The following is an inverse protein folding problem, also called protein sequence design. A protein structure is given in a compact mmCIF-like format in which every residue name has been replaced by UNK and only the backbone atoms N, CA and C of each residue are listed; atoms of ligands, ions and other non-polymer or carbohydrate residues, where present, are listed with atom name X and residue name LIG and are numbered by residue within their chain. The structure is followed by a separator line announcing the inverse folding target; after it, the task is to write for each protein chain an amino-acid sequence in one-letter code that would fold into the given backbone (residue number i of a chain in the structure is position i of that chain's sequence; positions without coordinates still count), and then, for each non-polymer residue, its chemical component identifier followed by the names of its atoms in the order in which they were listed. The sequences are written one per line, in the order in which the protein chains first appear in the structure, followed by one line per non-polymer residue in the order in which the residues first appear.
data_IF_506179467480
#
_entry.id   IF_506179467480
#
_cell.length_a   1.000
_cell.length_b   1.000
_cell.length_c   1.000
_cell.angle_alpha   90.00
_cell.angle_beta   90.00
_cell.angle_gamma   90.00
#
_symmetry.space_group_name_H-M   'P 1'
#
loop_
_entity.id
_entity.type
_entity.pdbx_description
1 polymer ?
#
# COMPACT_ATOMS: atom_id res chain seq x y z
N UNK A 1 -13.08 -35.26 33.67
CA UNK A 1 -11.63 -35.95 33.20
C UNK A 1 -11.85 -35.30 31.76
N UNK A 2 -13.13 -35.03 30.90
CA UNK A 2 -13.09 -35.00 29.67
C UNK A 2 -13.27 -33.85 29.38
N UNK A 3 -13.33 -32.45 29.95
CA UNK A 3 -13.29 -31.29 29.76
C UNK A 3 -12.23 -30.54 29.98
N UNK A 4 -11.00 -31.13 30.82
CA UNK A 4 -9.38 -30.60 31.20
C UNK A 4 -8.90 -30.81 30.00
N UNK A 5 -9.14 -31.96 29.32
CA UNK A 5 -8.48 -32.65 27.89
C UNK A 5 -8.70 -31.81 27.18
N UNK A 6 -10.17 -30.99 27.15
CA UNK A 6 -10.58 -29.98 26.01
C UNK A 6 -10.02 -28.68 25.82
N UNK A 7 -9.93 -28.32 27.21
CA UNK A 7 -9.31 -27.38 27.56
C UNK A 7 -7.84 -27.07 27.20
N UNK A 8 -7.13 -28.04 27.86
CA UNK A 8 -5.95 -28.19 26.85
C UNK A 8 -5.47 -27.93 25.22
N UNK A 9 -6.32 -28.96 24.94
CA UNK A 9 -6.29 -28.93 23.09
C UNK A 9 -6.64 -27.54 22.98
N UNK A 10 -7.48 -26.94 22.91
CA UNK A 10 -7.67 -25.55 22.93
C UNK A 10 -7.12 -24.46 23.11
N UNK A 11 -5.94 -24.16 24.16
CA UNK A 11 -5.22 -23.99 24.64
C UNK A 11 -3.82 -23.85 23.83
N UNK A 12 -3.59 -25.52 23.31
CA UNK A 12 -2.82 -25.75 22.67
C UNK A 12 -2.75 -25.21 20.99
N UNK A 13 -3.97 -25.41 20.64
CA UNK A 13 -3.87 -24.79 19.40
C UNK A 13 -3.93 -23.08 19.22
N UNK A 14 -4.40 -22.99 20.05
CA UNK A 14 -4.72 -21.35 20.15
C UNK A 14 -3.00 -20.56 19.94
N UNK A 15 -2.36 -21.10 20.87
CA UNK A 15 -0.88 -20.93 21.38
C UNK A 15 -0.11 -21.11 19.92
N UNK A 16 -0.53 -22.67 19.48
CA UNK A 16 -0.13 -22.27 18.32
C UNK A 16 -0.28 -21.52 17.06
N UNK A 17 -1.07 -21.27 17.05
CA UNK A 17 -1.86 -20.17 15.75
C UNK A 17 -1.09 -19.09 16.36
N UNK A 18 -1.38 -18.03 17.33
CA UNK A 18 -0.39 -16.97 17.83
C UNK A 18 0.95 -16.85 17.40
N UNK A 19 1.74 -18.47 17.74
CA UNK A 19 2.74 -17.91 17.08
C UNK A 19 3.15 -18.27 15.61
N UNK A 20 2.26 -18.44 14.70
CA UNK A 20 2.38 -18.90 13.30
C UNK A 20 2.41 -17.08 13.28
N UNK A 21 0.68 -16.12 13.61
CA UNK A 21 1.09 -15.12 13.44
C UNK A 21 2.24 -14.39 13.56
N UNK A 22 2.64 -14.72 14.56
CA UNK A 22 3.99 -13.62 15.20
C UNK A 22 5.04 -13.54 14.53
N UNK A 23 5.59 -14.62 13.79
CA UNK A 23 5.97 -15.63 13.35
C UNK A 23 6.03 -14.54 11.68
N UNK A 24 5.09 -15.03 10.87
CA UNK A 24 4.72 -13.89 10.09
C UNK A 24 4.77 -12.72 10.04
N UNK A 25 4.04 -11.98 11.28
CA UNK A 25 4.28 -10.47 11.42
C UNK A 25 6.04 -10.15 11.23
N UNK A 26 6.49 -11.16 12.12
CA UNK A 26 8.29 -10.67 12.22
C UNK A 26 8.72 -10.75 10.52
N UNK A 27 8.52 -11.97 9.93
CA UNK A 27 8.62 -12.43 8.52
C UNK A 27 8.73 -11.31 7.60
N UNK A 28 7.20 -10.94 7.36
CA UNK A 28 6.61 -9.61 6.85
C UNK A 28 7.39 -8.24 6.81
N UNK A 29 7.25 -8.15 8.05
CA UNK A 29 8.14 -6.47 8.60
C UNK A 29 9.64 -6.77 8.08
N UNK A 30 9.96 -7.84 8.03
CA UNK A 30 11.91 -7.99 8.00
C UNK A 30 12.12 -7.82 6.72
N UNK A 31 11.26 -8.69 5.50
CA UNK A 31 11.06 -8.83 4.39
C UNK A 31 10.94 -7.18 3.80
N UNK A 32 10.36 -6.45 3.98
CA UNK A 32 9.61 -5.36 3.79
C UNK A 32 10.83 -4.50 3.98
N UNK A 33 11.28 -4.12 5.46
CA UNK A 33 12.38 -3.64 5.38
C UNK A 33 13.61 -3.51 4.96
N UNK A 34 13.95 -4.90 4.97
CA UNK A 34 14.98 -5.39 4.21
C UNK A 34 15.04 -4.58 2.21
N UNK A 35 13.74 -5.24 1.78
CA UNK A 35 13.52 -4.07 0.44
C UNK A 35 13.82 -2.73 0.43
N UNK A 36 13.34 -2.39 1.11
CA UNK A 36 13.47 -0.65 1.27
C UNK A 36 14.77 0.04 1.56
N UNK A 37 15.67 -0.76 2.56
CA UNK A 37 16.90 -0.60 2.77
C UNK A 37 17.74 -0.95 1.82
N UNK A 38 17.66 -1.83 0.94
CA UNK A 38 18.28 -2.85 0.04
C UNK A 38 18.81 -1.59 -0.85
N UNK A 39 17.92 -0.50 -1.75
CA UNK A 39 17.92 0.60 -2.33
C UNK A 39 19.23 1.56 -1.85
N UNK A 40 19.21 1.51 -0.76
CA UNK A 40 20.05 2.38 0.15
C UNK A 40 21.73 2.33 -0.22
N UNK A 41 22.02 0.68 -0.75
CA UNK A 41 23.36 0.67 -0.66
C UNK A 41 23.95 1.25 -2.22
N UNK A 42 22.75 1.28 -3.38
CA UNK A 42 23.45 1.46 -4.04
C UNK A 42 22.95 3.33 -4.31
N UNK A 43 22.03 3.99 -3.82
CA UNK A 43 22.14 5.45 -3.45
C UNK A 43 23.05 6.24 -3.04
N UNK A 44 24.16 5.91 -2.09
CA UNK A 44 24.77 6.48 -1.21
C UNK A 44 25.76 6.73 -2.53
N UNK A 45 26.67 8.47 -1.82
CA UNK A 45 27.70 8.49 -2.67
C UNK A 45 28.71 7.92 -2.61
N UNK A 46 29.00 7.09 -1.98
CA UNK A 46 30.33 5.92 -2.24
C UNK A 46 29.72 4.65 -2.61
N UNK A 47 28.47 4.49 -2.79
CA UNK A 47 27.64 3.01 -3.19
C UNK A 47 28.24 2.46 -4.32
N UNK A 48 28.56 0.89 -3.42
CA UNK A 48 28.34 0.35 -4.97
C UNK A 48 27.66 -0.39 -5.73
N UNK A 49 28.36 0.11 -7.14
CA UNK A 49 27.13 -0.29 -8.17
C UNK A 49 26.96 -1.76 -8.50
N UNK A 50 25.27 -1.86 -8.42
CA UNK A 50 24.98 -3.46 -8.62
C UNK A 50 25.10 -3.59 -10.14
N UNK A 51 25.48 -4.97 -10.26
CA UNK A 51 25.55 -5.63 -11.59
C UNK A 51 24.14 -5.64 -12.04
N UNK A 52 24.21 -5.63 -13.35
CA UNK A 52 22.77 -5.24 -14.69
C UNK A 52 22.23 -6.53 -13.73
N UNK A 53 22.40 -7.85 -13.41
CA UNK A 53 21.31 -8.97 -13.03
C UNK A 53 21.11 -8.87 -11.58
N UNK A 54 21.69 -8.35 -10.63
CA UNK A 54 20.90 -7.80 -9.58
C UNK A 54 19.96 -6.65 -9.22
N UNK A 55 19.61 -5.55 -10.60
CA UNK A 55 18.83 -4.46 -10.18
C UNK A 55 17.68 -5.61 -11.43
N UNK A 56 17.88 -5.83 -12.20
CA UNK A 56 17.19 -6.97 -12.75
C UNK A 56 16.44 -7.83 -12.17
N UNK A 57 16.63 -8.26 -10.97
CA UNK A 57 16.10 -9.38 -9.85
C UNK A 57 15.32 -8.19 -9.11
N UNK A 58 15.82 -7.18 -8.44
CA UNK A 58 15.15 -5.73 -7.47
C UNK A 58 13.72 -5.75 -7.86
N UNK A 59 13.84 -5.37 -9.62
CA UNK A 59 12.58 -4.91 -10.14
C UNK A 59 11.48 -5.76 -10.05
N UNK A 60 12.30 -7.02 -10.30
CA UNK A 60 11.29 -7.79 -11.19
C UNK A 60 10.78 -8.27 -9.96
N UNK A 61 11.50 -8.84 -9.16
CA UNK A 61 10.69 -9.53 -7.42
C UNK A 61 10.37 -8.44 -6.88
N UNK A 62 10.91 -7.34 -6.12
CA UNK A 62 10.47 -6.04 -5.22
C UNK A 62 9.23 -5.93 -5.47
N UNK A 63 8.64 -5.63 -6.26
CA UNK A 63 6.87 -5.16 -6.08
C UNK A 63 6.27 -6.70 -5.74
N UNK A 64 6.41 -7.75 -6.50
CA UNK A 64 5.82 -9.04 -6.16
C UNK A 64 5.77 -9.31 -4.38
N UNK A 65 7.03 -9.18 -4.09
CA UNK A 65 7.66 -9.54 -2.80
C UNK A 65 6.93 -8.59 -1.61
N UNK A 66 6.93 -7.23 -2.35
CA UNK A 66 6.11 -6.22 -1.63
C UNK A 66 4.73 -6.73 -1.38
N UNK A 67 4.09 -7.20 -2.54
CA UNK A 67 2.49 -7.32 -2.68
C UNK A 67 2.76 -8.65 -1.51
N UNK A 68 2.59 -9.42 -1.70
CA UNK A 68 3.19 -10.70 -0.60
C UNK A 68 2.79 -10.48 0.97
N UNK A 69 4.31 -9.58 1.33
CA UNK A 69 3.58 -9.02 2.38
C UNK A 69 2.37 -8.04 2.95
N UNK A 70 1.82 -7.61 1.78
CA UNK A 70 0.77 -6.45 1.87
C UNK A 70 -0.71 -7.56 2.23
N UNK A 71 -0.32 -8.86 1.25
CA UNK A 71 -1.30 -10.19 1.24
C UNK A 71 -1.01 -10.66 2.74
N UNK A 72 -0.20 -10.92 3.37
CA UNK A 72 0.17 -11.38 4.55
C UNK A 72 -0.54 -10.59 5.63
N UNK A 73 -0.60 -9.49 5.54
CA UNK A 73 -1.44 -8.84 5.93
C UNK A 73 -2.95 -8.85 6.41
N UNK A 74 -3.71 -8.59 4.95
CA UNK A 74 -4.61 -9.20 4.77
C UNK A 74 -5.33 -10.46 5.40
N UNK A 75 -4.29 -11.74 5.06
CA UNK A 75 -4.62 -12.70 5.68
C UNK A 75 -5.14 -13.13 6.57
N UNK A 76 -3.84 -12.03 7.96
CA UNK A 76 -4.05 -12.51 8.86
C UNK A 76 -5.07 -11.62 9.65
N UNK A 77 -5.57 -10.67 8.87
CA UNK A 77 -6.99 -9.89 9.27
C UNK A 77 -7.72 -10.19 9.27
N UNK A 78 -8.29 -11.64 7.87
CA UNK A 78 -9.05 -12.42 7.82
C UNK A 78 -9.07 -13.39 8.79
N UNK A 79 -8.36 -13.92 9.57
CA UNK A 79 -8.50 -15.20 10.22
C UNK A 79 -8.05 -14.79 11.74
N UNK A 80 -8.76 -13.15 11.82
CA UNK A 80 -8.82 -12.74 13.46
C UNK A 80 -6.96 -13.04 14.14
N UNK A 81 -6.29 -13.49 13.14
CA UNK A 81 -4.60 -12.58 13.79
C UNK A 81 -4.30 -11.24 13.65
N UNK A 82 -4.82 -10.35 13.29
CA UNK A 82 -4.38 -9.26 13.02
C UNK A 82 -4.48 -7.92 14.51
N UNK A 83 -5.28 -8.88 15.03
CA UNK A 83 -5.32 -7.57 16.41
C UNK A 83 -5.67 -6.23 16.42
N UNK A 84 -4.76 -5.56 17.04
CA UNK A 84 -5.09 -4.06 16.70
C UNK A 84 -4.80 -3.59 15.21
N UNK A 85 -3.95 -4.63 14.09
CA UNK A 85 -4.09 -3.65 13.03
C UNK A 85 -5.89 -4.52 12.40
N UNK A 86 -6.16 -5.14 12.59
CA UNK A 86 -7.65 -5.51 12.06
C UNK A 86 -8.30 -4.07 12.59
N UNK A 87 -8.37 -3.86 13.68
CA UNK A 87 -9.49 -2.61 14.18
C UNK A 87 -9.26 -1.43 13.36
N UNK A 88 -7.66 -1.06 13.04
CA UNK A 88 -7.43 -0.05 12.45
C UNK A 88 -7.95 0.11 10.78
N UNK A 89 -7.47 -1.10 10.52
CA UNK A 89 -8.07 -1.54 8.79
C UNK A 89 -9.62 -1.65 9.08
N UNK A 90 -10.32 -1.65 9.90
CA UNK A 90 -11.74 -2.25 9.53
C UNK A 90 -12.51 -0.89 9.70
N UNK A 91 -11.90 -0.09 10.14
CA UNK A 91 -12.74 1.69 10.41
C UNK A 91 -13.36 2.23 8.94
N UNK A 92 -14.51 2.61 9.53
CA UNK A 92 -15.32 3.25 8.40
C UNK A 92 -14.50 4.62 7.75
N UNK A 93 -13.86 5.08 8.17
CA UNK A 93 -13.22 6.36 7.83
C UNK A 93 -12.37 5.90 6.50
N UNK A 94 -11.81 4.84 6.41
CA UNK A 94 -11.28 4.68 5.19
C UNK A 94 -12.06 4.38 3.91
N UNK A 95 -12.92 4.11 3.88
CA UNK A 95 -14.18 3.96 3.22
C UNK A 95 -13.76 5.31 2.19
N UNK A 96 -14.18 6.69 2.69
CA UNK A 96 -13.90 7.52 1.58
C UNK A 96 -12.34 7.91 1.06
N UNK A 97 -12.11 7.53 2.10
CA UNK A 97 -9.80 7.66 2.17
C UNK A 97 -9.57 6.67 0.81
N UNK A 98 -9.90 5.42 0.63
CA UNK A 98 -10.04 4.34 -0.21
C UNK A 98 -10.20 4.56 -1.77
N UNK A 99 -11.22 5.72 -1.99
CA UNK A 99 -11.93 5.89 -3.36
C UNK A 99 -11.16 7.26 -3.94
N UNK A 100 -10.75 8.21 -2.77
CA UNK A 100 -9.91 9.45 -2.96
C UNK A 100 -8.88 8.61 -3.64
N UNK A 101 -8.02 7.95 -2.78
CA UNK A 101 -6.49 7.57 -3.00
C UNK A 101 -6.85 6.55 -4.46
N UNK A 102 -7.69 5.98 -4.60
CA UNK A 102 -7.92 5.59 -6.27
C UNK A 102 -7.96 6.61 -7.25
N UNK A 103 -8.71 7.26 -7.13
CA UNK A 103 -8.94 8.55 -7.59
C UNK A 103 -7.42 9.03 -8.43
N UNK A 104 -6.87 9.34 -6.87
CA UNK A 104 -5.83 10.24 -7.02
C UNK A 104 -4.52 9.21 -7.85
N UNK A 105 -4.74 7.75 -7.66
CA UNK A 105 -3.80 6.48 -8.44
C UNK A 105 -3.83 6.78 -10.01
N UNK A 106 -5.49 7.04 -10.43
CA UNK A 106 -5.73 7.05 -12.04
C UNK A 106 -5.41 8.46 -12.54
N UNK A 107 -5.50 9.18 -12.05
CA UNK A 107 -5.19 11.06 -12.46
C UNK A 107 -3.61 11.45 -12.32
N UNK A 108 -3.16 10.83 -11.40
CA UNK A 108 -1.46 11.16 -10.82
C UNK A 108 -0.55 10.78 -12.57
N UNK A 109 -0.63 9.79 -13.09
CA UNK A 109 0.24 9.91 -14.29
C UNK A 109 -0.74 10.67 -14.99
N UNK A 110 -1.17 11.27 -15.24
CA UNK A 110 -2.13 12.28 -16.28
C UNK A 110 -1.32 13.17 -16.00
N UNK A 111 -1.51 14.13 -14.95
CA UNK A 111 -1.21 15.16 -14.04
C UNK A 111 0.80 15.41 -14.17
N UNK A 112 1.36 14.67 -13.59
CA UNK A 112 2.57 14.48 -14.21
C UNK A 112 2.96 14.35 -16.06
N UNK A 113 2.69 13.09 -17.08
CA UNK A 113 2.98 13.78 -18.04
C UNK A 113 1.85 14.83 -19.19
N UNK A 114 1.09 15.69 -18.83
CA UNK A 114 1.07 16.91 -18.79
C UNK A 114 2.19 17.92 -18.17
N UNK A 115 2.31 17.90 -17.23
CA UNK A 115 3.67 18.76 -17.01
C UNK A 115 4.83 18.09 -17.19
N UNK A 116 5.57 17.12 -18.04
CA UNK A 116 6.28 16.97 -18.73
C UNK A 116 5.98 17.26 -20.23
N UNK A 117 4.99 17.26 -20.73
CA UNK A 117 5.02 17.61 -22.29
C UNK A 117 4.80 19.30 -21.99
N UNK A 118 4.18 20.09 -21.27
CA UNK A 118 4.30 21.19 -21.00
C UNK A 118 5.73 22.02 -20.65
N UNK A 119 6.70 21.06 -20.35
CA UNK A 119 8.18 21.67 -19.73
C UNK A 119 9.08 21.22 -21.00
N UNK A 120 9.29 22.85 -21.46
CA UNK A 120 10.47 23.15 -22.81
C UNK A 120 11.75 22.80 -22.19
N UNK A 121 12.53 22.78 -21.12
CA UNK A 121 13.77 23.32 -20.48
C UNK A 121 13.93 21.97 -19.74
N UNK A 122 15.13 21.78 -19.34
CA UNK A 122 15.44 20.23 -18.59
C UNK A 122 15.67 20.63 -17.28
N UNK A 123 15.01 19.87 -16.61
CA UNK A 123 14.95 19.74 -14.80
C UNK A 123 16.65 19.50 -14.28
N UNK A 124 16.93 20.69 -13.54
CA UNK A 124 17.66 20.44 -12.60
C UNK A 124 17.21 19.75 -11.78
N UNK A 125 18.44 18.59 -11.32
CA UNK A 125 18.20 17.45 -10.34
C UNK A 125 18.78 17.94 -9.07
N UNK A 126 18.03 18.76 -8.19
CA UNK A 126 18.59 18.96 -7.07
C UNK A 126 17.41 18.65 -5.90
N UNK A 127 17.99 18.17 -4.80
CA UNK A 127 16.85 17.79 -3.51
C UNK A 127 15.84 18.30 -3.40
N UNK A 128 16.03 19.78 -3.54
CA UNK A 128 15.08 20.68 -2.94
C UNK A 128 14.41 21.25 -3.90
N UNK A 129 14.32 21.08 -5.70
CA UNK A 129 13.40 20.83 -6.47
C UNK A 129 12.87 19.64 -6.76
N UNK A 130 13.49 17.96 -6.52
CA UNK A 130 12.81 17.24 -6.23
C UNK A 130 11.71 17.23 -5.09
N UNK A 131 11.89 17.83 -4.33
CA UNK A 131 11.08 17.57 -3.38
C UNK A 131 9.75 18.64 -3.13
N UNK A 132 10.26 19.47 -3.87
CA UNK A 132 9.50 21.06 -4.26
C UNK A 132 8.34 20.38 -5.29
N UNK A 133 8.68 19.79 -6.22
CA UNK A 133 8.08 18.97 -7.49
C UNK A 133 6.97 18.01 -6.81
N UNK A 134 8.01 17.05 -5.81
CA UNK A 134 6.84 15.83 -5.47
C UNK A 134 5.83 16.62 -4.68
N UNK A 135 5.99 17.36 -3.47
CA UNK A 135 4.94 17.61 -2.98
C UNK A 135 3.93 18.56 -3.91
N UNK A 136 4.23 19.32 -5.26
CA UNK A 136 3.55 20.09 -6.16
C UNK A 136 2.65 19.15 -6.40
N UNK A 137 3.12 18.02 -7.48
CA UNK A 137 2.43 17.00 -8.54
C UNK A 137 1.41 16.57 -6.96
N UNK A 138 1.80 16.09 -5.69
CA UNK A 138 1.13 15.54 -5.18
C UNK A 138 -0.12 16.36 -4.85
N UNK A 139 0.10 17.51 -4.42
CA UNK A 139 -1.10 18.36 -3.88
C UNK A 139 -2.05 18.90 -5.14
N UNK A 140 -1.60 19.23 -6.71
CA UNK A 140 -2.38 19.27 -7.64
C UNK A 140 -3.51 17.86 -7.71
N UNK A 141 -2.31 16.49 -7.78
CA UNK A 141 -3.49 15.77 -7.55
C UNK A 141 -4.38 15.45 -6.97
N UNK A 142 -3.82 15.50 -5.76
CA UNK A 142 -5.03 14.58 -4.52
C UNK A 142 -6.33 16.62 -5.18
N UNK A 143 -5.81 17.24 -5.27
CA UNK A 143 -6.64 18.23 -5.26
C UNK A 143 -7.55 17.61 -7.04
N UNK A 144 -7.03 17.33 -7.72
CA UNK A 144 -8.11 17.15 -9.26
C UNK A 144 -8.93 15.65 -8.94
N UNK A 145 -8.19 14.81 -8.12
CA UNK A 145 -8.91 13.14 -7.72
C UNK A 145 -9.96 14.01 -6.73
N UNK A 146 -9.70 14.85 -6.10
CA UNK A 146 -11.04 14.74 -5.31
C UNK A 146 -12.49 15.37 -5.87
N UNK A 147 -11.92 16.55 -6.90
CA UNK A 147 -13.13 17.20 -7.86
C UNK A 147 -13.80 15.47 -8.69
N UNK A 148 -13.02 14.74 -9.21
CA UNK A 148 -13.02 13.60 -10.07
C UNK A 148 -13.72 12.43 -9.15
N UNK A 149 -13.18 12.31 -8.01
CA UNK A 149 -14.31 11.34 -7.11
C UNK A 149 -15.07 11.98 -6.89
N UNK A 150 -15.63 13.58 -6.36
CA UNK A 150 -16.74 13.90 -6.12
C UNK A 150 -18.25 14.16 -7.40
N UNK A 151 -17.28 14.61 -8.56
CA UNK A 151 -17.95 14.18 -10.21
C UNK A 151 -18.09 12.66 -9.96
N UNK A 152 -17.84 11.60 -9.81
CA UNK A 152 -18.01 10.23 -10.21
C UNK A 152 -19.14 9.48 -8.87
N UNK A 153 -18.59 9.81 -7.85
CA UNK A 153 -19.61 9.29 -6.87
C UNK A 153 -20.74 9.31 -6.74
N UNK A 154 -20.79 10.89 -7.07
CA UNK A 154 -22.59 11.52 -7.19
C UNK A 154 -23.55 10.66 -7.82
N UNK A 155 -23.40 10.23 -9.59
CA UNK A 155 -23.74 9.78 -10.35
C UNK A 155 -23.65 8.58 -10.20
N UNK A 156 -22.93 7.64 -9.96
CA UNK A 156 -23.12 6.00 -9.70
C UNK A 156 -23.91 5.96 -8.47
N UNK A 157 -23.61 6.91 -7.33
CA UNK A 157 -25.00 6.80 -6.38
C UNK A 157 -26.24 6.94 -6.43
N UNK A 158 -26.36 7.63 -7.29
CA UNK A 158 -27.69 7.96 -7.85
C UNK A 158 -28.11 6.89 -9.01
N UNK A 159 -26.98 6.17 -9.74
CA UNK A 159 -27.43 5.57 -11.04
C UNK A 159 -27.83 4.20 -10.20
N UNK A 160 -27.02 3.36 -9.10
CA UNK A 160 -27.52 2.69 -8.47
C UNK A 160 -28.94 2.36 -7.56
N UNK A 161 -29.42 3.52 -6.92
CA UNK A 161 -30.05 3.78 -6.53
C UNK A 161 -31.19 3.32 -7.69
N UNK A 162 -30.89 4.01 -9.26
CA UNK A 162 -32.00 3.50 -10.07
C UNK A 162 -32.32 2.76 -10.67
N UNK A 163 -31.13 1.62 -10.35
CA UNK A 163 -30.56 0.55 -11.25
C UNK A 163 -31.43 -0.50 -10.18
N UNK A 164 -31.26 -0.76 -8.98
CA UNK A 164 -31.53 -1.70 -7.93
C UNK A 164 -32.28 -1.56 -6.88
N UNK A 165 -33.15 -0.40 -6.98
CA UNK A 165 -34.75 -0.10 -6.60
C UNK A 165 -34.49 0.14 -5.48
N UNK A 166 -33.21 0.00 -4.77
CA UNK A 166 -33.32 -0.28 -3.35
C UNK A 166 -33.54 1.17 -2.21
N UNK A 167 -34.36 1.57 -2.02
CA UNK A 167 -34.96 2.60 -0.87
C UNK A 167 -33.94 2.92 -0.25
#
# INVERSE_FOLDING_TARGET
MQENHAKILLQAYKKTCNLWAVVGWLLAASVALSLVYSTYSENRKDGIQWTRLQRAFYEAFGRPVWAACVGWVIFACHNNMGGIVNSMLSWNGFIPLMRLTYAAYLVHPICMMVYVYSKRSLIHINTYEIVYLFLGHTSITLMVAFVVSACFEAPFMALEKVIFGRK
#
